data_IF_174612045503
#
_entry.id   IF_174612045503
#
_cell.length_a   1.000
_cell.length_b   1.000
_cell.length_c   1.000
_cell.angle_alpha   90.00
_cell.angle_beta   90.00
_cell.angle_gamma   90.00
#
_symmetry.space_group_name_H-M   'P 1'
#
loop_
_entity.id
_entity.type
_entity.pdbx_description
1 polymer ?
#
# COMPACT_ATOMS: atom_id res chain seq x y z
N UNK A 1 16.34 3.78 9.97
CA UNK A 1 15.11 4.20 8.86
C UNK A 1 13.83 3.65 9.81
N UNK A 2 12.68 4.34 10.08
CA UNK A 2 11.93 3.50 11.29
C UNK A 2 10.55 3.43 10.88
N UNK A 3 10.30 2.41 9.97
CA UNK A 3 9.36 2.00 9.33
C UNK A 3 7.90 1.57 10.62
N UNK A 4 6.74 3.07 10.58
CA UNK A 4 5.77 3.16 11.14
C UNK A 4 5.29 1.55 10.28
N UNK A 5 5.14 0.65 10.70
CA UNK A 5 3.80 -0.55 10.19
C UNK A 5 2.51 -0.27 10.81
N UNK A 6 1.67 0.75 10.76
CA UNK A 6 0.38 0.52 11.20
C UNK A 6 -0.50 -0.40 10.57
N UNK A 7 -0.19 -1.40 11.65
CA UNK A 7 -1.15 -2.85 11.26
C UNK A 7 -2.98 -2.43 11.67
N UNK A 8 -3.71 -2.25 10.56
CA UNK A 8 -4.77 -2.33 11.25
C UNK A 8 -5.62 -3.89 10.91
N UNK A 9 -6.01 -4.18 12.09
CA UNK A 9 -6.84 -5.08 12.33
C UNK A 9 -8.54 -5.24 11.19
N UNK A 10 -8.03 -6.53 10.36
CA UNK A 10 -9.16 -6.19 9.37
C UNK A 10 -10.13 -7.16 10.11
N UNK A 11 -11.51 -6.31 10.68
CA UNK A 11 -12.54 -7.11 11.03
C UNK A 11 -13.32 -6.59 9.65
N UNK A 12 -13.52 -7.68 9.05
CA UNK A 12 -14.64 -7.81 7.61
C UNK A 12 -16.09 -8.12 7.99
N UNK A 13 -16.17 -6.75 8.68
CA UNK A 13 -18.00 -6.38 8.45
C UNK A 13 -18.21 -7.20 6.84
N UNK A 14 -18.86 -7.83 6.47
CA UNK A 14 -19.81 -8.17 6.03
C UNK A 14 -21.01 -7.52 5.32
N UNK A 15 -20.79 -6.12 5.56
CA UNK A 15 -22.00 -5.48 4.83
C UNK A 15 -22.30 -6.07 3.75
N UNK A 16 -23.48 -5.58 3.00
CA UNK A 16 -23.98 -6.27 1.94
C UNK A 16 -23.81 -4.84 1.19
N UNK A 17 -23.21 -5.12 0.42
CA UNK A 17 -21.50 -4.39 -0.49
C UNK A 17 -22.64 -3.54 -1.54
N UNK A 18 -23.24 -2.23 -0.94
CA UNK A 18 -23.39 -1.11 -2.09
C UNK A 18 -22.58 -1.13 -3.39
N UNK A 19 -22.62 -1.36 -4.28
CA UNK A 19 -21.96 -1.45 -5.64
C UNK A 19 -21.07 -0.18 -5.53
N UNK A 20 -20.21 -0.73 -5.14
CA UNK A 20 -19.17 0.68 -5.05
C UNK A 20 -18.87 1.50 -6.41
N UNK A 21 -19.10 2.61 -6.72
CA UNK A 21 -19.04 3.52 -7.65
C UNK A 21 -18.00 3.72 -8.63
N UNK A 22 -16.71 3.71 -7.55
CA UNK A 22 -15.52 4.35 -8.27
C UNK A 22 -14.24 3.14 -7.55
N UNK A 23 -13.33 3.17 -7.87
CA UNK A 23 -12.21 2.51 -7.29
C UNK A 23 -10.99 3.55 -7.76
N UNK A 24 -9.90 3.70 -6.62
CA UNK A 24 -8.87 4.09 -7.15
C UNK A 24 -7.62 3.34 -8.04
N UNK A 25 -7.56 3.97 -9.11
CA UNK A 25 -6.56 3.82 -10.14
C UNK A 25 -5.26 3.91 -10.14
N UNK A 26 -4.97 5.04 -9.49
CA UNK A 26 -3.56 5.42 -9.21
C UNK A 26 -3.41 6.41 -7.97
N UNK A 27 -1.69 6.46 -7.45
CA UNK A 27 -1.26 7.89 -6.60
C UNK A 27 0.03 8.24 -7.74
N UNK A 28 -0.10 9.91 -7.89
CA UNK A 28 1.08 10.48 -8.30
C UNK A 28 1.79 11.56 -8.03
N UNK A 29 3.00 11.60 -7.58
CA UNK A 29 3.56 12.50 -6.82
C UNK A 29 3.36 13.67 -8.08
N UNK A 30 3.28 15.42 -7.56
CA UNK A 30 2.70 16.16 -8.20
C UNK A 30 4.27 17.03 -8.59
N UNK A 31 6.04 15.91 -8.47
CA UNK A 31 6.95 15.94 -8.78
C UNK A 31 7.22 15.28 -9.85
N UNK A 32 6.06 14.21 -10.66
CA UNK A 32 6.21 13.77 -12.04
C UNK A 32 7.03 12.78 -12.17
N UNK A 33 8.06 11.87 -10.89
CA UNK A 33 8.66 11.30 -10.44
C UNK A 33 8.66 9.97 -10.39
N UNK A 34 7.43 9.74 -9.55
CA UNK A 34 7.00 8.35 -9.21
C UNK A 34 5.43 8.47 -9.06
N UNK A 35 5.11 7.22 -9.68
CA UNK A 35 3.63 7.23 -9.73
C UNK A 35 3.29 5.48 -9.42
N UNK A 36 1.83 5.44 -8.47
CA UNK A 36 1.81 3.99 -8.35
C UNK A 36 0.58 3.71 -9.04
N UNK A 37 0.71 2.34 -9.32
CA UNK A 37 -1.33 2.14 -10.68
C UNK A 37 -1.33 0.74 -10.10
N UNK A 38 -2.91 0.90 -9.67
CA UNK A 38 -3.57 -0.32 -9.14
C UNK A 38 -4.17 -1.25 -10.50
N UNK A 39 -4.01 -2.47 -10.34
CA UNK A 39 -4.65 -3.14 -11.61
C UNK A 39 -5.80 -3.92 -10.84
N UNK A 40 -6.87 -4.21 -11.73
CA UNK A 40 -7.84 -4.80 -11.21
C UNK A 40 -8.29 -5.96 -12.13
N UNK A 41 -8.30 -7.20 -11.29
CA UNK A 41 -9.00 -8.20 -12.52
C UNK A 41 -10.92 -7.73 -12.99
N UNK A 42 -11.14 -9.14 -14.03
CA UNK A 42 -12.29 -9.36 -14.88
C UNK A 42 -13.59 -9.12 -13.96
N UNK A 43 -13.70 -9.34 -12.95
CA UNK A 43 -14.40 -9.70 -11.54
C UNK A 43 -14.25 -8.09 -10.69
N UNK A 44 -13.04 -6.67 -11.27
CA UNK A 44 -12.94 -5.71 -10.65
C UNK A 44 -11.80 -5.92 -9.10
N UNK A 45 -11.79 -7.09 -8.83
CA UNK A 45 -11.04 -7.36 -7.82
C UNK A 45 -9.32 -6.79 -8.05
N UNK A 46 -8.84 -5.87 -7.12
CA UNK A 46 -7.18 -5.88 -7.00
C UNK A 46 -6.76 -7.06 -7.15
N UNK A 47 -5.36 -6.86 -7.94
CA UNK A 47 -4.52 -8.11 -8.02
C UNK A 47 -3.32 -7.38 -8.55
N UNK A 48 -3.57 -6.05 -9.07
CA UNK A 48 -1.65 -5.16 -9.20
C UNK A 48 -1.18 -4.30 -8.56
N UNK A 49 -0.05 -4.25 -7.78
CA UNK A 49 0.33 -2.89 -8.27
C UNK A 49 1.46 -2.70 -8.97
N UNK A 50 1.55 -1.16 -9.55
CA UNK A 50 2.86 -1.11 -10.21
C UNK A 50 3.57 0.38 -9.58
N UNK A 51 4.86 0.49 -9.02
CA UNK A 51 5.66 1.34 -9.28
C UNK A 51 6.20 2.29 -10.26
N UNK A 52 6.26 2.99 -10.57
CA UNK A 52 7.18 3.78 -12.17
C UNK A 52 7.64 4.85 -11.28
N UNK A 53 8.90 5.45 -11.55
CA UNK A 53 10.11 6.37 -11.53
C UNK A 53 9.58 6.88 -12.86
N UNK A 54 10.59 8.01 -12.94
CA UNK A 54 11.60 8.64 -13.81
C UNK A 54 12.20 7.94 -15.35
N UNK A 55 12.26 6.48 -14.84
CA UNK A 55 12.55 5.21 -15.49
C UNK A 55 12.09 4.89 -16.12
N UNK A 56 10.55 4.83 -15.96
CA UNK A 56 9.53 3.41 -15.90
C UNK A 56 9.34 2.90 -14.91
N UNK A 57 8.58 1.40 -15.55
CA UNK A 57 8.09 0.78 -13.99
C UNK A 57 9.49 -0.13 -13.45
N UNK A 58 9.43 -0.11 -12.10
CA UNK A 58 10.46 -0.07 -11.55
C UNK A 58 10.21 -1.65 -11.06
N UNK A 59 9.21 -1.89 -10.30
CA UNK A 59 8.70 -2.81 -9.21
C UNK A 59 7.01 -2.91 -9.53
N UNK A 60 6.73 -4.36 -9.54
CA UNK A 60 5.13 -4.59 -9.40
C UNK A 60 5.07 -5.89 -8.53
N UNK A 61 3.88 -5.81 -8.04
CA UNK A 61 3.01 -6.86 -6.95
C UNK A 61 2.05 -7.62 -8.01
N UNK A 62 1.53 -8.80 -7.82
CA UNK A 62 0.71 -9.54 -8.67
C UNK A 62 0.29 -10.67 -7.68
N UNK A 63 -1.07 -10.50 -7.28
CA UNK A 63 -1.99 -11.10 -6.08
C UNK A 63 -2.72 -11.89 -6.66
N UNK A 64 -2.39 -12.95 -5.97
CA UNK A 64 -3.76 -14.33 -6.50
C UNK A 64 -4.76 -14.21 -5.39
N UNK A 65 -5.70 -14.89 -5.35
CA UNK A 65 -6.85 -14.59 -4.64
C UNK A 65 -7.27 -16.56 -4.21
N UNK A 66 -7.26 -16.88 -3.17
CA UNK A 66 -8.33 -18.01 -2.92
C UNK A 66 -9.94 -18.52 -3.65
N UNK A 67 -10.26 -19.04 -3.31
CA UNK A 67 -11.72 -19.60 -3.74
C UNK A 67 -12.91 -18.50 -2.75
N UNK A 68 -12.05 -18.19 -1.29
CA UNK A 68 -12.78 -17.54 -0.91
C UNK A 68 -12.73 -15.70 -1.01
N UNK A 69 -12.04 -15.50 -2.21
CA UNK A 69 -11.83 -14.31 -2.45
C UNK A 69 -10.65 -13.59 -1.37
N UNK A 70 -9.52 -14.43 -0.70
CA UNK A 70 -8.46 -13.69 0.00
C UNK A 70 -7.40 -14.06 -0.68
N UNK A 71 -6.54 -13.17 -0.59
CA UNK A 71 -5.29 -12.74 -0.77
C UNK A 71 -4.26 -13.96 -0.28
N UNK A 72 -3.82 -15.16 -1.45
CA UNK A 72 -3.54 -16.69 -0.89
C UNK A 72 -1.84 -16.38 -1.34
N UNK A 73 -1.65 -15.08 -2.41
CA UNK A 73 -0.50 -15.15 -2.73
C UNK A 73 -0.21 -13.54 -3.16
N UNK A 74 1.18 -13.30 -3.03
CA UNK A 74 1.53 -11.61 -3.16
C UNK A 74 2.96 -12.02 -4.27
N UNK A 75 3.20 -11.55 -5.20
CA UNK A 75 4.78 -12.01 -5.86
C UNK A 75 5.14 -10.13 -5.88
N UNK A 76 5.96 -10.22 -5.32
CA UNK A 76 6.77 -8.88 -5.76
C UNK A 76 7.91 -9.26 -6.94
N UNK A 77 7.94 -8.56 -7.94
CA UNK A 77 8.82 -8.86 -9.31
C UNK A 77 9.89 -7.26 -9.09
N UNK A 78 11.36 -6.75 -9.55
CA UNK A 78 11.67 -5.76 -9.44
C UNK A 78 12.26 -5.99 -10.90
N UNK A 79 12.57 -4.52 -11.78
CA UNK A 79 13.30 -4.48 -13.20
C UNK A 79 14.94 -4.28 -12.62
N UNK A 80 15.56 -5.15 -13.46
CA UNK A 80 16.88 -5.51 -13.96
C UNK A 80 17.28 -4.95 -14.60
N UNK A 81 18.32 -3.70 -14.84
CA UNK A 81 19.08 -3.38 -15.86
C UNK A 81 19.82 -4.71 -16.66
N UNK A 82 20.68 -4.91 -15.99
CA UNK A 82 21.54 -6.29 -16.05
C UNK A 82 21.00 -7.13 -17.09
N UNK A 83 19.52 -7.36 -16.54
CA UNK A 83 19.12 -8.87 -17.28
C UNK A 83 17.77 -7.93 -18.28
N UNK A 84 17.94 -6.74 -18.51
CA UNK A 84 16.87 -6.07 -19.28
C UNK A 84 15.41 -6.79 -19.09
N UNK A 85 14.89 -7.18 -17.79
CA UNK A 85 13.49 -7.83 -17.60
C UNK A 85 13.55 -7.62 -16.30
N UNK A 86 12.22 -7.99 -15.79
CA UNK A 86 11.59 -8.02 -14.23
C UNK A 86 11.89 -9.76 -13.56
N UNK A 87 12.57 -9.55 -12.37
CA UNK A 87 12.98 -10.58 -11.58
C UNK A 87 12.13 -10.89 -10.62
N UNK A 88 11.81 -11.79 -10.18
CA UNK A 88 10.78 -11.96 -8.93
C UNK A 88 11.84 -11.98 -8.00
N UNK A 89 11.70 -11.03 -7.23
CA UNK A 89 11.87 -10.72 -5.48
C UNK A 89 12.05 -11.00 -4.42
N UNK A 90 10.49 -11.10 -4.26
CA UNK A 90 9.92 -11.65 -3.08
C UNK A 90 8.63 -12.21 -3.43
N UNK A 91 8.20 -13.75 -2.33
CA UNK A 91 6.77 -13.94 -2.50
C UNK A 91 6.50 -14.00 -0.74
N UNK A 92 5.18 -13.54 -0.81
CA UNK A 92 4.21 -13.80 0.54
C UNK A 92 3.15 -15.06 0.39
N UNK A 93 3.17 -15.89 1.38
CA UNK A 93 2.05 -16.88 1.33
C UNK A 93 0.93 -16.46 2.06
N UNK A 94 -0.05 -16.71 2.18
CA UNK A 94 -1.31 -16.17 3.61
C UNK A 94 -2.28 -17.02 3.82
N UNK A 95 -2.99 -17.87 4.88
CA UNK A 95 -3.31 -18.54 5.57
C UNK A 95 -4.01 -17.63 6.50
N UNK A 96 -5.96 -18.53 6.48
CA UNK A 96 -7.08 -17.87 7.19
C UNK A 96 -7.72 -18.89 7.92
N UNK A 97 -8.26 -18.75 9.26
CA UNK A 97 -9.03 -19.40 9.39
C UNK A 97 -10.23 -19.22 9.02
N UNK A 98 -11.50 -19.83 9.79
CA UNK A 98 -13.45 -20.53 9.36
C UNK A 98 -14.05 -19.30 9.65
N UNK A 99 -13.16 -17.80 9.95
CA UNK A 99 -13.91 -16.44 10.22
C UNK A 99 -13.24 -15.21 9.42
N UNK A 100 -12.26 -16.00 8.05
CA UNK A 100 -12.09 -15.22 7.29
C UNK A 100 -10.56 -14.38 8.19
N UNK A 101 -9.65 -14.45 8.99
CA UNK A 101 -9.04 -14.00 10.19
C UNK A 101 -7.87 -14.64 9.43
N UNK A 102 -6.51 -13.44 8.65
CA UNK A 102 -5.21 -13.92 8.50
C UNK A 102 -4.41 -14.60 10.00
N UNK A 103 -4.03 -15.95 9.96
CA UNK A 103 -3.80 -16.28 10.72
C UNK A 103 -1.85 -16.53 10.92
N UNK A 104 -1.75 -16.78 9.93
CA UNK A 104 0.04 -17.09 9.46
C UNK A 104 -0.04 -16.02 8.21
N UNK A 105 1.05 -15.95 7.76
CA UNK A 105 2.34 -15.53 6.41
C UNK A 105 3.28 -15.55 6.42
N UNK A 106 3.67 -16.40 5.38
CA UNK A 106 4.83 -17.19 4.97
C UNK A 106 5.54 -15.87 4.34
N UNK A 107 7.33 -15.78 4.27
CA UNK A 107 7.99 -14.52 3.33
C UNK A 107 8.99 -15.59 2.67
N UNK A 108 9.00 -15.27 1.39
CA UNK A 108 10.19 -16.07 0.81
C UNK A 108 10.88 -14.48 -0.19
N UNK A 109 12.20 -14.54 0.20
CA UNK A 109 12.92 -14.00 -0.82
C UNK A 109 14.05 -14.54 -1.42
N UNK A 110 14.26 -13.86 -2.37
CA UNK A 110 15.16 -14.24 -3.63
C UNK A 110 16.38 -13.77 -3.24
N UNK A 111 17.46 -14.97 -3.50
CA UNK A 111 19.15 -14.79 -3.42
C UNK A 111 19.77 -13.87 -4.43
N UNK A 112 18.78 -13.39 -5.75
CA UNK A 112 19.65 -12.58 -6.33
C UNK A 112 19.74 -13.42 -7.56
N UNK A 113 19.35 -14.66 -8.31
CA UNK A 113 19.20 -15.56 -9.23
C UNK A 113 17.74 -15.67 -9.05
N UNK A 114 17.05 -14.75 -8.70
CA UNK A 114 15.50 -15.25 -8.88
C UNK A 114 14.88 -16.83 -8.39
N UNK A 115 15.90 -17.37 -7.49
CA UNK A 115 15.61 -18.35 -6.25
C UNK A 115 14.59 -18.04 -5.24
N UNK A 116 13.44 -18.70 -4.95
CA UNK A 116 13.18 -17.75 -3.35
C UNK A 116 13.52 -18.65 -2.45
N UNK A 117 13.51 -18.68 -1.36
CA UNK A 117 14.30 -18.85 0.05
C UNK A 117 13.20 -18.69 1.33
N UNK A 118 12.30 -19.50 1.97
CA UNK A 118 11.53 -18.99 3.08
C UNK A 118 12.69 -18.08 3.69
N UNK A 119 12.24 -16.95 4.33
CA UNK A 119 12.97 -15.72 5.34
C UNK A 119 11.98 -16.02 6.48
N UNK A 120 10.99 -16.26 6.67
CA UNK A 120 9.99 -15.98 7.47
C UNK A 120 8.84 -16.53 7.97
N UNK A 121 8.44 -16.63 9.15
CA UNK A 121 7.39 -17.12 8.99
C UNK A 121 6.16 -16.48 10.28
N UNK A 122 5.29 -16.26 9.90
CA UNK A 122 4.56 -14.84 10.98
C UNK A 122 3.25 -15.74 11.56
N UNK A 123 2.69 -15.26 12.44
CA UNK A 123 1.75 -16.15 13.45
C UNK A 123 0.84 -14.91 13.82
N UNK A 124 -0.21 -14.95 13.87
CA UNK A 124 -1.30 -14.25 13.77
C UNK A 124 -1.93 -14.61 15.06
N UNK A 125 -2.86 -14.17 16.32
CA UNK A 125 -3.61 -14.64 17.15
C UNK A 125 -4.48 -13.61 17.46
N UNK A 126 -5.37 -14.07 17.57
CA UNK A 126 -6.87 -12.93 18.37
C UNK A 126 -7.61 -13.10 19.27
N UNK A 127 -7.85 -12.37 19.49
CA UNK A 127 -8.64 -12.01 21.58
C UNK A 127 -10.62 -13.28 20.69
N UNK A 128 -11.11 -12.85 22.33
CA UNK A 128 -12.26 -13.46 22.37
C UNK A 128 -13.64 -12.19 21.67
N UNK A 129 -13.00 -11.44 21.19
CA UNK A 129 -13.72 -10.34 20.39
C UNK A 129 -13.22 -10.26 19.12
N UNK A 130 -12.37 -11.40 18.65
CA UNK A 130 -12.33 -11.60 16.93
C UNK A 130 -11.42 -9.94 17.35
N UNK A 131 -10.35 -9.30 17.50
CA UNK A 131 -9.34 -8.62 17.57
C UNK A 131 -7.94 -8.89 17.34
N UNK A 132 -7.31 -8.35 16.63
CA UNK A 132 -5.75 -9.00 16.72
C UNK A 132 -5.23 -8.52 18.08
N UNK A 133 -4.76 -9.59 18.88
CA UNK A 133 -4.09 -9.80 20.27
C UNK A 133 -2.78 -9.24 19.75
N UNK A 134 -1.91 -10.36 18.76
CA UNK A 134 -0.41 -10.53 19.01
C UNK A 134 -0.39 -10.79 17.54
N UNK A 135 1.09 -10.79 16.82
CA UNK A 135 1.31 -11.43 15.57
C UNK A 135 3.04 -11.53 16.50
N UNK A 136 3.40 -12.43 15.76
CA UNK A 136 4.63 -13.19 16.22
C UNK A 136 5.36 -13.69 15.34
N UNK A 137 6.85 -13.25 14.50
CA UNK A 137 7.88 -13.16 13.70
C UNK A 137 8.78 -14.28 13.79
N UNK A 138 8.87 -14.89 13.59
CA UNK A 138 10.28 -16.31 13.43
C UNK A 138 11.05 -16.60 12.02
N UNK A 139 12.05 -16.23 12.07
CA UNK A 139 12.77 -17.05 11.09
C UNK A 139 12.95 -18.07 10.40
N UNK A 140 13.17 -18.56 9.34
CA UNK A 140 12.39 -20.00 8.49
C UNK A 140 13.44 -20.92 9.10
N UNK A 141 14.50 -20.57 9.90
CA UNK A 141 15.10 -21.77 10.55
C UNK A 141 15.11 -22.07 12.25
N UNK A 142 14.08 -21.16 12.50
CA UNK A 142 13.91 -21.35 13.94
C UNK A 142 12.78 -21.00 14.23
N UNK A 143 11.61 -21.78 14.11
CA UNK A 143 10.01 -21.70 14.35
C UNK A 143 9.69 -21.99 15.85
N UNK A 144 10.42 -22.14 16.77
CA UNK A 144 10.77 -22.36 18.44
C UNK A 144 10.22 -21.16 18.79
N UNK A 145 11.50 -20.32 18.68
CA UNK A 145 11.85 -18.53 19.06
C UNK A 145 11.10 -17.70 18.10
N UNK A 146 10.58 -16.59 18.52
CA UNK A 146 10.10 -15.53 17.87
C UNK A 146 11.42 -14.55 17.89
N UNK A 147 11.60 -13.56 16.66
CA UNK A 147 12.98 -12.79 16.80
C UNK A 147 11.99 -11.73 17.34
N UNK A 148 10.73 -11.14 16.78
CA UNK A 148 9.67 -10.07 17.25
C UNK A 148 8.43 -10.09 17.70
N UNK A 149 8.07 -9.56 18.26
CA UNK A 149 6.61 -9.42 18.96
C UNK A 149 5.66 -8.46 18.47
N UNK A 150 4.73 -7.91 18.44
CA UNK A 150 3.82 -6.79 18.03
C UNK A 150 2.64 -7.28 19.43
N UNK A 151 2.22 -6.83 20.47
CA UNK A 151 1.15 -7.04 21.14
C UNK A 151 0.55 -5.80 21.53
N UNK A 152 -0.90 -6.16 20.89
CA UNK A 152 -2.09 -5.23 20.84
C UNK A 152 -3.06 -4.87 21.77
N UNK A 153 -3.32 -4.02 22.62
CA UNK A 153 -4.24 -3.89 23.93
C UNK A 153 -5.38 -2.66 23.17
N UNK A 154 -6.49 -2.85 23.76
CA UNK A 154 -7.78 -2.37 23.33
C UNK A 154 -7.81 -1.68 24.75
N UNK A 155 -8.76 -0.17 24.45
CA UNK A 155 -9.46 0.01 25.55
C UNK A 155 -11.18 -0.14 25.78
N UNK A 156 -11.43 -0.18 27.01
CA UNK A 156 -12.77 -0.12 26.76
C UNK A 156 -14.08 0.15 25.93
N UNK A 157 -13.69 1.10 25.25
CA UNK A 157 -14.58 1.13 23.72
C UNK A 157 -14.45 0.26 22.70
N UNK A 158 -13.27 -0.63 23.04
CA UNK A 158 -13.02 -1.39 21.83
C UNK A 158 -12.15 -0.68 20.78
N UNK A 159 -11.21 0.21 21.18
CA UNK A 159 -10.23 1.07 20.63
C UNK A 159 -9.22 0.13 20.18
N UNK A 160 -7.73 0.66 19.67
CA UNK A 160 -6.67 0.44 20.05
C UNK A 160 -5.86 1.15 20.84
N UNK A 161 -5.30 0.42 21.80
CA UNK A 161 -4.79 1.55 22.75
C UNK A 161 -3.61 1.63 22.93
N UNK A 162 -2.59 0.20 22.76
CA UNK A 162 -1.53 0.55 22.57
C UNK A 162 -0.59 -0.64 21.56
N UNK A 163 0.32 -0.73 21.56
CA UNK A 163 1.43 -1.51 20.69
C UNK A 163 2.95 -1.91 21.42
N UNK A 164 2.87 -2.64 21.88
CA UNK A 164 4.28 -3.19 22.59
C UNK A 164 4.99 -3.88 21.26
N UNK A 165 6.34 -3.51 20.90
CA UNK A 165 6.96 -3.97 19.95
C UNK A 165 8.22 -4.62 21.18
N UNK A 166 8.58 -5.80 21.24
CA UNK A 166 9.45 -6.87 21.52
C UNK A 166 10.61 -7.72 20.62
N UNK A 167 11.51 -7.78 20.86
CA UNK A 167 12.53 -8.55 19.69
C UNK A 167 12.90 -9.09 20.66
N UNK A 168 13.35 -10.26 20.22
CA UNK A 168 14.69 -11.30 20.89
C UNK A 168 15.71 -10.78 20.82
N UNK A 169 17.11 -11.08 22.40
CA UNK A 169 18.08 -10.20 21.97
C UNK A 169 19.20 -11.17 21.12
N UNK A 170 20.10 -10.69 20.53
CA UNK A 170 20.82 -11.42 19.87
C UNK A 170 21.50 -12.12 20.27
N UNK A 171 21.84 -12.46 21.10
CA UNK A 171 23.06 -12.67 22.23
C UNK A 171 21.97 -14.57 22.81
N UNK A 172 20.98 -14.56 23.18
CA UNK A 172 19.90 -14.83 23.26
C UNK A 172 18.89 -14.97 22.97
N UNK A 173 18.74 -15.43 21.90
CA UNK A 173 17.18 -15.94 20.91
C UNK A 173 15.92 -16.15 22.26
N UNK A 174 16.04 -16.52 23.14
CA UNK A 174 15.09 -16.98 24.31
C UNK A 174 14.78 -15.45 25.14
N UNK A 175 15.37 -14.55 24.99
CA UNK A 175 15.03 -13.14 26.18
C UNK A 175 14.43 -12.45 25.14
N UNK A 176 12.90 -11.83 25.09
CA UNK A 176 12.67 -11.59 24.69
C UNK A 176 12.20 -10.11 25.39
N UNK A 177 12.30 -8.86 25.18
CA UNK A 177 12.37 -7.92 25.70
C UNK A 177 11.43 -6.43 24.65
N UNK A 178 10.64 -6.06 25.35
CA UNK A 178 10.10 -4.49 24.88
C UNK A 178 11.00 -3.58 24.38
N UNK A 179 11.25 -3.07 23.43
CA UNK A 179 11.86 -2.19 23.05
C UNK A 179 11.41 -0.93 22.56
N UNK A 180 10.25 -1.04 22.14
CA UNK A 180 9.11 -0.13 21.80
C UNK A 180 8.18 0.53 21.85
N UNK A 181 7.05 1.09 22.63
CA UNK A 181 5.44 1.39 22.79
C UNK A 181 5.21 2.16 21.70
N UNK A 182 3.74 2.05 21.05
CA UNK A 182 3.11 3.13 20.66
C UNK A 182 1.71 2.96 21.55
N UNK A 183 1.53 4.56 21.98
CA UNK A 183 -0.11 4.68 22.98
C UNK A 183 -0.78 5.34 22.20
N UNK A 184 -2.32 4.73 21.69
CA UNK A 184 -3.02 5.59 21.19
C UNK A 184 -4.22 6.93 21.89
N UNK A 185 -4.29 7.80 21.89
CA UNK A 185 -5.32 8.70 22.59
C UNK A 185 -6.34 9.16 21.09
N UNK A 186 -7.52 8.78 21.69
CA UNK A 186 -9.17 9.39 21.22
C UNK A 186 -9.85 10.57 21.82
N UNK A 187 -10.62 11.28 21.22
CA UNK A 187 -11.40 12.16 21.68
C UNK A 187 -12.69 12.23 22.11
N UNK A 188 -13.55 12.85 22.68
CA UNK A 188 -14.78 12.23 23.14
C UNK A 188 -15.55 11.61 21.50
N UNK A 189 -15.50 11.80 20.62
CA UNK A 189 -15.94 11.33 19.36
C UNK A 189 -15.37 10.05 19.09
N UNK A 190 -14.50 9.37 19.77
CA UNK A 190 -13.62 8.46 19.61
C UNK A 190 -12.67 8.49 17.90
N UNK A 191 -12.81 9.75 18.05
CA UNK A 191 -11.34 9.90 16.80
C UNK A 191 -9.93 10.30 17.38
N UNK A 192 -9.12 9.28 16.46
CA UNK A 192 -7.70 9.36 17.12
C UNK A 192 -6.97 10.75 17.06
N UNK A 193 -7.01 11.06 17.96
CA UNK A 193 -6.04 12.50 17.95
C UNK A 193 -4.88 12.85 18.19
N UNK A 194 -4.33 11.04 18.83
CA UNK A 194 -2.15 11.56 19.03
C UNK A 194 -2.24 10.24 19.17
N UNK A 195 -1.15 9.33 18.49
CA UNK A 195 -0.13 8.35 18.44
C UNK A 195 1.47 8.61 18.90
N UNK A 196 1.64 8.47 20.06
CA UNK A 196 3.09 8.93 20.76
C UNK A 196 3.58 7.17 20.77
N UNK A 197 4.60 7.03 20.87
CA UNK A 197 5.70 6.34 20.23
C UNK A 197 6.92 6.18 21.47
N UNK A 198 7.47 5.31 22.46
CA UNK A 198 8.32 5.17 22.63
C UNK A 198 9.10 4.46 23.09
N UNK A 199 10.53 4.63 23.54
CA UNK A 199 11.42 3.73 23.70
C UNK A 199 11.44 3.49 24.89
N UNK A 200 11.77 2.02 25.43
CA UNK A 200 11.13 1.19 26.25
C UNK A 200 12.80 0.57 27.08
N UNK A 201 12.98 1.17 28.20
CA UNK A 201 14.69 0.71 28.84
C UNK A 201 14.44 0.03 29.89
N UNK A 202 14.88 -0.85 30.44
CA UNK A 202 14.22 -1.33 31.50
C UNK A 202 12.96 -0.81 32.21
N UNK A 203 12.04 -0.65 31.54
CA UNK A 203 10.50 -0.36 31.69
C UNK A 203 10.34 1.05 31.57
N UNK A 204 11.52 1.81 31.47
CA UNK A 204 10.97 3.06 32.04
C UNK A 204 10.79 3.45 30.35
N UNK A 205 9.83 4.77 29.97
CA UNK A 205 9.47 5.44 29.26
C UNK A 205 10.02 6.52 28.74
N UNK A 206 10.37 6.61 27.52
CA UNK A 206 11.32 8.01 26.95
C UNK A 206 10.68 7.96 25.30
N UNK A 207 10.06 9.21 25.33
CA UNK A 207 9.04 9.81 24.32
C UNK A 207 10.29 9.73 22.99
N UNK A 208 9.95 9.38 21.98
CA UNK A 208 10.35 9.63 21.09
C UNK A 208 10.16 9.96 20.00
N UNK A 209 8.92 9.83 19.53
CA UNK A 209 8.08 10.81 17.99
C UNK A 209 6.61 10.73 18.73
N UNK A 210 5.41 11.65 18.36
CA UNK A 210 4.21 11.70 18.40
C UNK A 210 3.72 12.38 17.18
N UNK A 211 2.72 11.79 16.87
CA UNK A 211 1.45 11.80 15.34
C UNK A 211 0.35 12.23 16.15
N UNK A 212 0.05 13.62 15.84
CA UNK A 212 -0.77 14.31 15.97
C UNK A 212 -2.10 14.77 14.79
N UNK A 213 -3.26 14.79 14.75
CA UNK A 213 -4.69 14.49 13.92
C UNK A 213 -5.47 15.47 14.22
N UNK A 214 -6.07 16.32 13.14
CA UNK A 214 -6.27 17.30 13.32
C UNK A 214 -7.90 17.06 12.26
N UNK A 215 -9.11 17.39 12.64
CA UNK A 215 -10.23 16.61 11.93
C UNK A 215 -11.66 17.86 10.96
N UNK A 216 -12.09 17.72 10.27
CA UNK A 216 -12.99 18.84 9.49
C UNK A 216 -14.30 18.20 10.46
N UNK A 217 -15.52 18.58 10.51
CA UNK A 217 -16.74 18.78 11.09
C UNK A 217 -17.57 17.41 10.50
N UNK A 218 -16.78 16.59 9.38
CA UNK A 218 -17.40 15.85 8.82
C UNK A 218 -16.36 14.42 9.87
N UNK A 219 -15.47 14.51 9.99
CA UNK A 219 -14.34 13.16 10.66
C UNK A 219 -13.38 13.15 9.77
N UNK A 220 -13.11 13.63 8.89
CA UNK A 220 -11.97 13.35 7.71
C UNK A 220 -10.59 14.38 8.39
N UNK A 221 -9.74 13.45 8.50
CA UNK A 221 -8.07 14.02 8.72
C UNK A 221 -7.98 15.52 7.85
N UNK A 222 -7.62 16.49 8.22
CA UNK A 222 -7.21 17.74 7.82
C UNK A 222 -5.85 17.37 7.60
N UNK A 223 -5.30 17.45 8.70
CA UNK A 223 -3.80 17.65 9.07
C UNK A 223 -3.25 16.45 9.78
N UNK A 224 -2.21 16.00 9.83
CA UNK A 224 -1.43 15.10 10.58
C UNK A 224 0.12 15.60 10.80
N UNK A 225 0.59 15.93 11.78
CA UNK A 225 2.06 16.03 12.22
C UNK A 225 2.73 15.51 12.46
N UNK A 226 3.94 15.32 12.35
CA UNK A 226 5.19 14.05 13.15
C UNK A 226 5.67 15.14 14.60
N UNK A 227 5.79 15.23 15.16
CA UNK A 227 6.75 15.93 16.40
C UNK A 227 7.89 14.97 16.72
N UNK A 228 8.74 15.58 17.08
CA UNK A 228 10.10 14.28 17.31
C UNK A 228 11.01 15.32 18.35
N UNK A 229 11.46 15.18 19.39
CA UNK A 229 12.06 15.78 20.61
C UNK A 229 11.54 17.39 20.54
N UNK A 230 10.69 17.46 19.99
CA UNK A 230 10.01 18.64 20.50
C UNK A 230 10.10 19.70 19.48
N UNK A 231 10.13 18.97 17.79
CA UNK A 231 10.32 19.45 16.34
C UNK A 231 9.13 18.85 15.63
N UNK A 232 8.63 19.47 15.45
CA UNK A 232 7.95 18.89 14.12
C UNK A 232 8.75 18.84 12.90
N UNK A 233 8.81 17.89 12.71
CA UNK A 233 9.41 16.81 11.41
C UNK A 233 8.87 16.66 10.32
N UNK A 234 7.76 16.18 10.22
CA UNK A 234 6.99 16.67 8.85
C UNK A 234 5.13 16.52 8.77
N UNK A 235 4.40 17.27 7.91
CA UNK A 235 2.99 17.43 8.25
C UNK A 235 2.61 17.02 6.98
N UNK A 236 1.90 16.61 6.86
CA UNK A 236 0.66 16.25 5.98
C UNK A 236 -0.78 16.87 5.84
N UNK A 237 -1.07 17.09 4.69
CA UNK A 237 -2.52 18.33 4.88
C UNK A 237 -3.40 17.22 3.58
N UNK A 238 -4.45 17.27 3.88
CA UNK A 238 -5.58 16.55 2.81
C UNK A 238 -6.65 17.38 2.53
N UNK A 239 -6.88 17.01 0.94
CA UNK A 239 -7.92 17.83 0.67
C UNK A 239 -9.11 16.45 0.18
N UNK A 240 -10.37 16.86 0.39
CA UNK A 240 -11.70 16.00 -0.04
C UNK A 240 -12.44 16.50 -0.93
N UNK A 241 -12.71 15.22 -1.63
CA UNK A 241 -13.98 15.70 -2.46
C UNK A 241 -15.30 15.35 -1.53
N UNK A 242 -16.15 16.00 -1.18
CA UNK A 242 -16.86 15.87 0.47
C UNK A 242 -18.42 15.76 -0.50
N UNK A 243 -18.71 15.54 -1.55
CA UNK A 243 -19.73 15.21 -1.97
C UNK A 243 -19.87 13.49 -2.72
N UNK A 244 -18.56 13.04 -1.92
CA UNK A 244 -18.87 11.48 -2.22
C UNK A 244 -17.90 10.93 -1.25
N UNK A 245 -18.89 9.90 -0.83
CA UNK A 245 -18.97 8.78 0.60
C UNK A 245 -17.55 8.19 0.26
N UNK A 246 -16.65 7.97 1.19
CA UNK A 246 -15.13 7.19 1.06
C UNK A 246 -15.66 5.73 1.17
N UNK A 247 -16.80 5.26 1.65
CA UNK A 247 -17.93 4.00 1.24
C UNK A 247 -18.62 3.22 -0.14
N UNK A 248 -18.23 4.41 -0.55
CA UNK A 248 -18.90 4.21 -2.58
C UNK A 248 -17.09 4.41 -3.19
N UNK A 249 -15.82 3.60 -2.75
CA UNK A 249 -15.07 3.94 -3.40
C UNK A 249 -14.48 2.73 -2.75
N UNK A 250 -13.99 1.96 -3.87
CA UNK A 250 -12.93 0.47 -3.46
C UNK A 250 -11.46 1.02 -3.55
N UNK A 251 -10.95 0.89 -2.18
CA UNK A 251 -9.05 1.17 -1.96
C UNK A 251 -8.85 -0.27 -2.30
N UNK A 252 -7.79 -0.27 -2.93
CA UNK A 252 -7.25 -1.43 -2.68
C UNK A 252 -6.58 -1.54 -1.10
N UNK A 253 -6.13 -3.28 -1.02
CA UNK A 253 -6.11 -3.50 0.39
C UNK A 253 -5.33 -4.18 0.38
N UNK A 254 -3.55 -4.13 0.61
CA UNK A 254 -2.66 -5.37 0.66
C UNK A 254 -1.98 -4.80 1.88
N UNK A 255 -0.66 -5.88 2.22
CA UNK A 255 -0.10 -6.00 3.52
C UNK A 255 0.72 -4.77 3.18
N UNK A 256 0.97 -3.75 2.58
CA UNK A 256 1.57 -2.51 1.94
C UNK A 256 0.17 -1.29 1.86
N UNK A 257 -0.50 -1.59 1.16
CA UNK A 257 -1.45 -0.77 0.81
C UNK A 257 -2.56 -0.88 1.56
N UNK A 258 -2.57 0.03 2.25
CA UNK A 258 -4.19 0.20 2.99
C UNK A 258 -4.93 1.38 3.15
N UNK A 259 -4.82 2.28 2.59
CA UNK A 259 -5.45 3.98 1.98
C UNK A 259 -6.74 4.44 2.62
N UNK A 260 -7.61 3.41 1.87
CA UNK A 260 -9.12 3.51 2.87
C UNK A 260 -8.74 3.68 4.61
N UNK A 261 -8.10 2.47 4.86
CA UNK A 261 -8.57 2.33 6.28
C UNK A 261 -7.15 3.23 7.17
N UNK A 262 -6.31 3.85 7.09
CA UNK A 262 -5.50 4.32 7.74
C UNK A 262 -5.95 5.35 8.50
N UNK A 263 -6.95 5.85 8.03
CA UNK A 263 -7.88 7.11 8.25
C UNK A 263 -8.89 7.21 8.72
N UNK A 264 -9.77 6.41 8.66
CA UNK A 264 -11.40 6.08 8.60
C UNK A 264 -11.64 7.01 8.08
N UNK A 265 -11.17 6.73 6.50
CA UNK A 265 -11.89 7.99 5.34
C UNK A 265 -13.15 8.39 5.84
N UNK A 266 -13.88 9.61 5.25
CA UNK A 266 -15.20 10.00 5.42
C UNK A 266 -15.76 10.21 4.05
N UNK A 267 -15.13 10.92 3.48
CA UNK A 267 -15.06 11.39 2.03
C UNK A 267 -13.58 10.82 1.42
N UNK A 268 -14.41 10.79 -0.27
CA UNK A 268 -12.97 10.57 -1.41
C UNK A 268 -11.78 11.56 -1.27
N UNK A 269 -10.63 10.97 -0.78
CA UNK A 269 -9.30 11.61 -0.63
C UNK A 269 -8.87 12.11 -2.36
N UNK A 270 -8.46 13.56 -2.29
CA UNK A 270 -8.47 13.88 -3.81
C UNK A 270 -6.94 14.55 -4.04
N UNK A 271 -6.16 14.70 -2.38
CA UNK A 271 -4.65 14.87 -2.72
C UNK A 271 -4.54 15.21 -1.09
N UNK A 272 -2.89 14.57 -0.56
CA UNK A 272 -2.33 14.90 0.24
C UNK A 272 -1.04 15.82 0.01
N UNK A 273 -0.48 16.67 0.70
CA UNK A 273 0.24 18.16 0.77
C UNK A 273 0.94 17.01 1.67
N UNK A 274 2.49 17.49 1.41
CA UNK A 274 3.91 16.83 2.01
C UNK A 274 4.84 18.07 2.72
N UNK A 275 5.14 18.20 3.55
CA UNK A 275 5.21 19.17 4.40
C UNK A 275 6.60 18.53 5.27
N UNK A 276 8.11 18.97 4.89
CA UNK A 276 9.13 18.14 5.48
C UNK A 276 10.07 18.95 6.04
N UNK A 277 10.52 19.01 7.20
CA UNK A 277 11.72 19.98 7.87
C UNK A 277 12.98 20.02 7.76
N UNK A 278 13.64 20.35 7.27
CA UNK A 278 15.11 21.02 6.52
C UNK A 278 15.75 21.62 7.29
N UNK A 279 15.70 21.55 8.49
CA UNK A 279 16.09 22.31 9.56
C UNK A 279 16.16 23.53 9.55
N UNK A 280 15.49 24.90 8.77
CA UNK A 280 15.01 26.13 8.42
C UNK A 280 13.07 26.05 9.09
N UNK A 281 13.00 24.78 9.39
CA UNK A 281 10.86 24.75 9.40
C UNK A 281 10.67 23.95 8.42
N UNK A 282 9.41 24.45 8.57
CA UNK A 282 8.48 23.17 7.55
C UNK A 282 8.63 23.61 6.21
N UNK A 283 8.68 23.52 5.11
CA UNK A 283 8.32 23.32 3.63
C UNK A 283 7.89 22.92 2.91
N UNK A 284 7.08 22.95 2.17
CA UNK A 284 6.71 22.24 1.29
C UNK A 284 7.56 21.65 0.46
N UNK A 285 6.90 19.78 0.20
CA UNK A 285 7.90 19.21 -0.59
C UNK A 285 7.23 18.57 -1.72
N UNK A 286 6.03 18.12 -1.58
CA UNK A 286 5.31 17.41 -3.14
C UNK A 286 3.74 17.36 -2.36
N UNK A 287 2.75 16.92 -3.64
CA UNK A 287 1.58 16.63 -3.20
C UNK A 287 1.15 15.23 -3.71
N UNK A 288 0.72 14.35 -2.94
CA UNK A 288 0.20 13.18 -4.00
C UNK A 288 -1.22 13.18 -4.44
N UNK A 289 -1.17 12.92 -5.57
CA UNK A 289 -3.05 13.18 -6.10
C UNK A 289 -3.61 11.38 -6.21
N UNK A 290 -4.84 11.44 -6.02
CA UNK A 290 -5.22 10.52 -6.29
C UNK A 290 -6.45 10.06 -7.18
N UNK A 291 -6.11 9.84 -8.15
CA UNK A 291 -7.14 9.23 -9.55
C UNK A 291 -8.14 8.15 -9.19
N UNK A 292 -9.16 8.41 -9.51
CA UNK A 292 -10.24 7.12 -9.60
C UNK A 292 -10.94 6.85 -10.85
N UNK A 293 -11.10 5.82 -10.85
CA UNK A 293 -12.16 5.37 -12.16
C UNK A 293 -13.38 4.85 -11.65
N UNK A 294 -14.36 4.50 -12.54
CA UNK A 294 -15.61 3.55 -12.14
C UNK A 294 -15.37 2.36 -12.14
N UNK A 295 -16.09 1.66 -10.78
CA UNK A 295 -15.88 0.88 -10.41
C UNK A 295 -16.50 0.04 -11.19
N UNK A 296 -16.10 -1.69 -11.98
CA UNK A 296 -16.65 -2.52 -12.43
C UNK A 296 -15.76 -2.17 -14.24
N UNK A 297 -15.26 -1.09 -14.34
CA UNK A 297 -15.40 -0.85 -15.70
C UNK A 297 -13.28 -1.77 -15.89
N UNK A 298 -13.28 -2.89 -17.24
CA UNK A 298 -12.18 -2.95 -17.39
C UNK A 298 -12.18 -2.45 -18.56
N UNK A 299 -10.83 -1.45 -18.58
CA UNK A 299 -10.88 -0.54 -19.99
C UNK A 299 -8.96 -0.23 -19.12
N UNK A 300 -8.82 0.13 -20.83
CA UNK A 300 -7.55 0.84 -20.93
C UNK A 300 -7.75 1.97 -20.58
N UNK A 301 -6.82 2.07 -19.41
CA UNK A 301 -6.62 3.74 -18.74
C UNK A 301 -5.87 4.59 -19.83
N UNK A 302 -6.14 5.95 -20.12
CA UNK A 302 -5.38 7.11 -20.48
C UNK A 302 -4.32 7.45 -19.08
N UNK A 303 -3.23 7.61 -19.56
CA UNK A 303 -2.06 8.10 -19.23
C UNK A 303 -1.61 9.19 -19.30
N UNK A 304 -1.87 10.39 -18.83
CA UNK A 304 -1.50 11.85 -19.05
C UNK A 304 0.16 11.80 -18.87
N UNK A 305 1.02 11.46 -19.76
CA UNK A 305 2.57 11.85 -19.70
C UNK A 305 2.42 13.27 -19.98
N UNK A 306 3.06 14.12 -19.82
CA UNK A 306 3.69 15.31 -19.72
C UNK A 306 3.88 16.18 -21.35
N UNK A 307 3.33 15.26 -22.38
CA UNK A 307 4.13 15.59 -23.97
C UNK A 307 3.07 14.39 -24.76
N UNK A 308 2.51 13.64 -24.47
CA UNK A 308 1.92 13.07 -25.51
C UNK A 308 0.50 12.52 -25.19
N UNK A 309 -0.77 12.56 -25.36
CA UNK A 309 -1.85 12.48 -25.37
C UNK A 309 -2.03 10.83 -26.42
N UNK A 310 -2.49 9.81 -25.30
CA UNK A 310 -2.93 8.62 -25.77
C UNK A 310 -4.41 8.27 -25.76
N UNK A 311 -5.42 8.40 -26.63
CA UNK A 311 -6.25 7.64 -26.63
C UNK A 311 -6.42 6.21 -27.44
N UNK A 312 -7.51 5.40 -26.76
CA UNK A 312 -7.68 4.16 -27.88
C UNK A 312 -9.29 3.74 -27.92
N UNK A 313 -9.52 3.50 -28.88
CA UNK A 313 -10.92 3.14 -29.43
C UNK A 313 -10.57 2.63 -31.15
N UNK A 314 -11.54 1.57 -31.28
CA UNK A 314 -11.68 1.05 -32.48
C UNK A 314 -10.39 -0.01 -32.53
N UNK A 315 -9.65 -0.30 -31.43
CA UNK A 315 -8.58 -1.24 -31.86
C UNK A 315 -7.01 -0.27 -32.33
N UNK A 316 -7.14 0.87 -31.83
CA UNK A 316 -6.55 1.63 -32.45
C UNK A 316 -5.99 2.08 -31.37
N UNK A 317 -4.47 2.60 -31.25
CA UNK A 317 -3.98 3.27 -29.87
C UNK A 317 -3.86 4.59 -31.28
N UNK A 318 -3.78 6.04 -30.75
CA UNK A 318 -3.33 6.94 -31.01
C UNK A 318 -2.93 7.90 -30.01
N UNK A 319 -1.43 8.58 -30.75
CA UNK A 319 -0.51 8.97 -29.50
C UNK A 319 -0.33 10.70 -30.74
N UNK A 320 -0.99 11.31 -29.51
CA UNK A 320 -1.29 13.00 -29.93
C UNK A 320 0.15 13.46 -29.86
N UNK A 321 0.98 14.48 -30.54
CA UNK A 321 2.43 14.98 -30.86
C UNK A 321 3.31 13.91 -30.87
N UNK A 322 3.18 12.94 -30.84
CA UNK A 322 4.46 11.63 -31.02
C UNK A 322 5.14 11.40 -32.21
N UNK A 323 5.15 12.50 -33.15
CA UNK A 323 5.74 11.90 -34.88
C UNK A 323 7.06 11.31 -34.27
N UNK A 324 7.75 10.74 -33.46
CA UNK A 324 8.93 10.38 -33.28
C UNK A 324 8.89 9.45 -32.05
N UNK A 325 7.79 9.17 -31.50
CA UNK A 325 7.34 8.35 -30.19
C UNK A 325 7.60 6.94 -30.84
N UNK A 326 8.14 5.91 -29.67
CA UNK A 326 8.23 4.64 -29.73
C UNK A 326 7.28 4.15 -28.48
N UNK A 327 5.69 3.30 -29.10
CA UNK A 327 5.03 2.48 -28.42
C UNK A 327 5.56 1.28 -28.37
N UNK A 328 5.61 0.68 -27.29
CA UNK A 328 5.95 -0.86 -26.83
C UNK A 328 4.53 -1.30 -26.19
N UNK A 329 3.96 -2.71 -26.60
CA UNK A 329 2.93 -2.67 -25.69
C UNK A 329 3.44 -4.28 -25.14
N UNK A 330 2.59 -4.16 -24.18
CA UNK A 330 3.20 -5.58 -23.86
C UNK A 330 2.55 -6.61 -22.86
N UNK A 331 2.33 -7.81 -22.79
CA UNK A 331 0.83 -8.14 -21.81
C UNK A 331 1.34 -8.42 -20.39
N UNK A 332 0.07 -9.24 -20.01
CA UNK A 332 0.09 -9.58 -18.69
C UNK A 332 1.17 -10.18 -18.26
N UNK A 333 2.21 -10.78 -19.07
CA UNK A 333 3.01 -11.37 -17.84
C UNK A 333 4.27 -10.48 -18.70
N UNK A 334 3.98 -8.89 -18.99
CA UNK A 334 5.50 -8.53 -19.12
C UNK A 334 6.43 -8.73 -20.78
N UNK A 335 5.44 -9.81 -21.37
CA UNK A 335 6.40 -9.76 -22.50
C UNK A 335 6.35 -8.83 -23.92
N UNK A 336 6.78 -8.46 -24.55
CA UNK A 336 6.39 -7.37 -25.13
C UNK A 336 5.73 -8.27 -26.62
N UNK A 337 4.44 -7.53 -27.04
CA UNK A 337 4.01 -8.11 -28.29
C UNK A 337 3.80 -7.43 -28.89
N UNK A 338 3.76 -6.19 -29.27
CA UNK A 338 3.73 -5.14 -30.46
C UNK A 338 4.76 -3.66 -29.74
N UNK A 339 5.56 -3.49 -31.13
CA UNK A 339 6.26 -2.10 -31.40
C UNK A 339 6.25 -1.59 -32.58
N UNK A 340 5.69 -0.27 -31.89
CA UNK A 340 5.48 0.89 -32.97
C UNK A 340 6.54 2.02 -32.94
N UNK A 341 7.14 2.31 -34.05
CA UNK A 341 8.58 3.55 -33.81
C UNK A 341 7.63 4.68 -35.15
N UNK A 342 7.96 5.84 -34.62
CA UNK A 342 7.29 6.89 -35.69
C UNK A 342 5.87 7.16 -35.95
N UNK A 343 4.88 6.76 -35.33
CA UNK A 343 3.82 6.93 -35.76
C UNK A 343 2.35 7.30 -34.68
N UNK A 344 1.63 7.71 -35.29
CA UNK A 344 0.75 8.22 -34.45
C UNK A 344 -0.37 7.45 -33.83
N UNK A 345 -0.51 6.68 -34.90
CA UNK A 345 -1.77 5.78 -34.48
C UNK A 345 -1.26 3.83 -35.00
N UNK A 346 -1.25 3.43 -33.97
CA UNK A 346 -1.11 1.58 -33.97
C UNK A 346 -2.22 1.11 -33.88
N UNK A 347 -2.15 0.34 -34.64
CA UNK A 347 -3.21 -1.17 -35.09
C UNK A 347 -2.98 -2.03 -33.73
N UNK A 348 -3.94 -2.09 -32.93
CA UNK A 348 -4.18 -3.11 -32.44
C UNK A 348 -4.80 -4.56 -32.86
N UNK A 349 -5.48 -4.46 -33.97
CA UNK A 349 -6.39 -5.47 -34.48
C UNK A 349 -5.72 -7.13 -34.24
N UNK A 350 -4.28 -7.08 -34.88
CA UNK A 350 -3.50 -8.48 -34.33
C UNK A 350 -3.61 -9.10 -32.96
N UNK A 351 -3.73 -8.06 -32.05
CA UNK A 351 -3.88 -8.36 -30.58
C UNK A 351 -4.99 -9.60 -30.13
N UNK A 352 -4.90 -10.37 -29.51
CA UNK A 352 -6.52 -10.67 -28.70
C UNK A 352 -7.21 -9.61 -27.67
N UNK A 353 -8.37 -10.02 -27.07
CA UNK A 353 -8.72 -9.79 -26.18
C UNK A 353 -8.06 -9.95 -24.91
N UNK A 354 -7.63 -8.53 -24.45
CA UNK A 354 -6.71 -8.95 -23.18
C UNK A 354 -6.62 -7.48 -22.54
N UNK A 355 -5.64 -7.57 -21.34
CA UNK A 355 -5.00 -6.21 -20.58
C UNK A 355 -3.78 -6.28 -21.16
N UNK A 356 -3.30 -4.77 -21.72
CA UNK A 356 -2.00 -5.07 -22.09
C UNK A 356 -1.81 -3.36 -21.40
N UNK A 357 -0.34 -3.18 -21.51
CA UNK A 357 0.40 -2.28 -21.08
C UNK A 357 1.18 -1.51 -22.04
N UNK A 358 0.94 -0.59 -22.57
CA UNK A 358 1.29 0.73 -23.58
C UNK A 358 2.55 1.70 -23.13
N UNK A 359 3.95 1.53 -23.34
CA UNK A 359 4.63 2.45 -22.96
C UNK A 359 4.76 3.22 -24.34
N UNK A 360 4.95 4.86 -24.27
CA UNK A 360 5.02 5.49 -25.12
C UNK A 360 6.14 6.59 -24.74
N UNK A 361 7.42 6.81 -25.74
CA UNK A 361 8.64 7.03 -25.27
C UNK A 361 8.87 7.94 -26.58
#
# INVERSE_FOLDING_TARGET
>A
MIKFLLLCTAAFITTAASAQTYRLDSIYSSLGNEETIFGYDTDGRFNRVERHDYTGLVYYDSLLYNSNGQIETDYCYQYREDDEGFMLVSKCCYGYDGNGNLIWRDNYNSDGSGTLAHSAHIVYTYDDQNRLEKYSEYWADDLENPFAIMAYTYNEAGQLESIAEKYADFFNPSDIEESFRTMYEYDGLGQLVSAKGYYVNYGDLSLAIEKQYDYDGQGNVTEDRVESNGNVVSKNQYQYDLTVDAADIYYPVSNEYNIGRTFGLKNKLLSTDVYVNNGDGLTYGYSLNYVYGPAGTTGIREMASSSAVVSVGNKTLQVVGGANSTVSIYNQSGQLVLRAIGRDRVDLSSLPSGLYIANVR
#
